data_IF_571225439790
#
_entry.id   IF_571225439790
#
_cell.length_a   1.000
_cell.length_b   1.000
_cell.length_c   1.000
_cell.angle_alpha   90.00
_cell.angle_beta   90.00
_cell.angle_gamma   90.00
#
_symmetry.space_group_name_H-M   'P 1'
#
loop_
_entity.id
_entity.type
_entity.pdbx_description
1 polymer ?
#
# COMPACT_ATOMS: atom_id res chain seq x y z
N UNK A 1 41.03 18.43 -12.68
CA UNK A 1 40.51 17.37 -11.82
C UNK A 1 39.74 16.53 -12.61
N UNK A 2 39.87 14.60 -12.76
CA UNK A 2 38.75 14.31 -12.96
C UNK A 2 37.83 13.67 -12.03
N UNK A 3 36.79 13.56 -12.55
CA UNK A 3 35.39 13.47 -11.54
C UNK A 3 35.88 12.00 -11.20
N UNK A 4 36.12 11.24 -9.64
CA UNK A 4 36.20 9.87 -9.47
C UNK A 4 35.09 8.66 -9.93
N UNK A 5 34.63 8.36 -10.61
CA UNK A 5 34.07 7.55 -11.04
C UNK A 5 33.23 6.68 -10.50
N UNK A 6 32.55 7.29 -9.65
CA UNK A 6 31.87 6.13 -8.43
C UNK A 6 31.85 4.86 -8.83
N UNK A 7 32.43 4.11 -8.17
CA UNK A 7 32.23 2.65 -8.24
C UNK A 7 30.49 2.44 -7.66
N UNK A 8 29.84 2.15 -8.87
CA UNK A 8 28.46 1.88 -9.21
C UNK A 8 28.08 0.42 -8.35
N UNK A 9 28.64 -0.64 -8.73
CA UNK A 9 28.64 -1.91 -8.39
C UNK A 9 29.36 -1.99 -7.03
N UNK A 10 29.87 -1.25 -6.48
CA UNK A 10 30.27 -1.49 -5.16
C UNK A 10 29.20 -0.28 -3.86
N UNK A 11 28.48 0.39 -4.29
CA UNK A 11 27.35 0.94 -3.92
C UNK A 11 26.31 0.24 -4.13
N UNK A 12 26.02 -0.56 -4.90
CA UNK A 12 24.62 -1.43 -5.16
C UNK A 12 24.62 -2.41 -4.77
N UNK A 13 26.09 -3.35 -4.39
CA UNK A 13 26.23 -4.40 -3.44
C UNK A 13 25.82 -3.68 -2.21
N UNK A 14 26.50 -2.25 -1.50
CA UNK A 14 26.26 -2.23 -0.18
C UNK A 14 25.32 -2.07 0.16
N UNK A 15 24.25 -1.20 -0.70
CA UNK A 15 22.65 -0.93 -0.90
C UNK A 15 22.03 -2.35 -0.74
N UNK A 16 21.95 -3.06 -1.52
CA UNK A 16 21.36 -4.47 -1.67
C UNK A 16 21.90 -5.79 -0.50
N UNK A 17 22.39 -5.15 0.22
CA UNK A 17 23.05 -6.22 1.36
C UNK A 17 22.58 -5.37 2.48
N UNK A 18 22.13 -4.43 2.91
CA UNK A 18 21.27 -3.44 3.99
C UNK A 18 19.89 -3.32 3.78
N UNK A 19 19.52 -4.21 2.41
CA UNK A 19 17.96 -4.55 2.08
C UNK A 19 17.99 -5.70 2.39
N UNK A 20 18.68 -6.51 3.30
CA UNK A 20 18.56 -8.31 3.27
C UNK A 20 18.44 -9.29 1.90
N UNK A 21 18.84 -8.72 0.75
CA UNK A 21 19.18 -9.53 -0.36
C UNK A 21 19.72 -10.71 0.11
N UNK A 22 19.88 -11.35 0.73
CA UNK A 22 20.63 -12.62 1.39
C UNK A 22 19.34 -13.59 1.14
N UNK A 23 18.21 -13.13 1.89
CA UNK A 23 17.24 -13.66 2.65
C UNK A 23 16.48 -13.83 1.15
N UNK A 24 16.34 -13.71 0.05
CA UNK A 24 15.93 -14.07 -1.28
C UNK A 24 16.74 -14.78 -1.97
N UNK A 25 17.96 -14.13 -2.15
CA UNK A 25 19.13 -14.89 -2.76
C UNK A 25 20.34 -15.30 -1.98
N UNK A 26 20.66 -16.48 -1.22
CA UNK A 26 21.20 -17.17 -0.39
C UNK A 26 23.17 -16.81 -0.78
N UNK A 27 23.33 -17.00 -2.31
CA UNK A 27 24.68 -17.32 -2.85
C UNK A 27 25.04 -15.85 -3.07
N UNK A 28 24.14 -14.73 -3.25
CA UNK A 28 24.62 -13.40 -3.34
C UNK A 28 25.55 -12.56 -2.53
N UNK A 29 26.34 -12.28 -3.91
CA UNK A 29 27.66 -11.76 -4.19
C UNK A 29 28.04 -10.69 -4.91
N UNK A 30 29.42 -9.99 -4.64
CA UNK A 30 29.54 -8.31 -5.37
C UNK A 30 29.77 -9.39 -6.91
N UNK A 31 29.93 -10.21 -7.33
CA UNK A 31 29.57 -11.04 -8.55
C UNK A 31 28.62 -11.20 -9.31
N UNK A 32 27.56 -10.94 -8.09
CA UNK A 32 26.08 -11.40 -8.58
C UNK A 32 25.84 -9.59 -9.47
N UNK A 33 26.50 -8.78 -9.34
CA UNK A 33 26.19 -7.95 -10.09
C UNK A 33 26.83 -7.37 -11.20
N UNK A 34 26.66 -7.88 -12.58
CA UNK A 34 27.03 -8.07 -13.65
C UNK A 34 27.01 -6.21 -13.99
N UNK A 35 26.13 -5.79 -14.55
CA UNK A 35 26.43 -4.03 -15.07
C UNK A 35 25.61 -3.28 -14.02
N UNK A 36 26.18 -2.04 -13.65
CA UNK A 36 25.82 -1.04 -12.93
C UNK A 36 26.07 0.48 -13.56
N UNK A 37 25.32 0.84 -14.15
CA UNK A 37 25.46 2.05 -14.87
C UNK A 37 24.32 3.38 -14.37
N UNK A 38 24.06 4.42 -15.02
CA UNK A 38 23.60 5.26 -14.53
C UNK A 38 21.86 5.49 -14.16
N UNK A 39 21.62 4.25 -15.24
CA UNK A 39 20.35 4.08 -15.38
C UNK A 39 20.35 2.63 -15.76
N UNK A 40 20.48 1.65 -15.53
CA UNK A 40 20.26 0.14 -15.78
C UNK A 40 21.46 -0.46 -14.50
N UNK A 41 21.03 -1.08 -14.15
CA UNK A 41 21.32 -2.40 -12.67
C UNK A 41 21.26 -4.00 -13.62
N UNK A 42 21.96 -4.84 -13.65
CA UNK A 42 21.95 -6.19 -14.19
C UNK A 42 22.24 -6.84 -12.92
N UNK A 43 21.73 -8.08 -12.56
CA UNK A 43 21.74 -8.92 -11.50
C UNK A 43 21.67 -10.17 -12.17
N UNK A 44 22.25 -11.19 -11.74
CA UNK A 44 22.67 -12.62 -12.13
C UNK A 44 22.59 -13.39 -10.72
N UNK A 45 21.59 -14.35 -10.68
CA UNK A 45 21.60 -15.22 -9.99
C UNK A 45 21.00 -17.02 -10.52
N UNK A 46 21.58 -17.60 -10.15
CA UNK A 46 21.36 -18.73 -10.40
C UNK A 46 19.65 -18.97 -10.02
N UNK A 47 18.72 -20.21 -10.64
CA UNK A 47 17.85 -20.28 -9.87
C UNK A 47 17.76 -21.12 -8.55
N UNK A 48 18.24 -22.08 -8.48
CA UNK A 48 18.48 -22.92 -7.13
C UNK A 48 18.99 -22.18 -6.30
N UNK A 49 19.63 -20.69 -6.39
CA UNK A 49 20.58 -19.92 -5.36
C UNK A 49 18.83 -18.88 -4.88
N UNK A 50 17.85 -19.06 -5.54
CA UNK A 50 16.99 -18.08 -5.48
C UNK A 50 16.03 -18.79 -4.00
N UNK A 51 15.26 -18.23 -2.98
CA UNK A 51 14.12 -18.81 -2.11
C UNK A 51 13.46 -19.64 -2.70
N UNK A 52 12.86 -20.52 -2.48
CA UNK A 52 12.18 -22.20 -2.52
C UNK A 52 11.23 -21.63 -1.98
N UNK A 53 10.07 -21.15 -2.56
CA UNK A 53 8.50 -20.62 -1.41
C UNK A 53 7.57 -20.71 -2.46
N UNK A 54 7.38 -21.79 -3.71
CA UNK A 54 6.31 -21.80 -4.42
C UNK A 54 4.98 -23.01 -3.17
N UNK A 55 4.13 -22.96 -3.10
CA UNK A 55 3.04 -23.89 -2.34
C UNK A 55 3.17 -24.86 -3.18
N UNK A 56 2.93 -25.19 -4.29
CA UNK A 56 2.88 -26.22 -5.11
C UNK A 56 4.31 -27.79 -5.06
N UNK A 57 5.40 -27.24 -4.73
CA UNK A 57 6.49 -28.03 -4.63
C UNK A 57 7.74 -27.29 -5.33
N UNK A 58 8.76 -27.78 -6.15
CA UNK A 58 10.41 -27.23 -5.65
C UNK A 58 10.22 -25.87 -6.92
N UNK A 59 10.73 -24.78 -6.42
CA UNK A 59 10.85 -23.53 -7.65
C UNK A 59 10.56 -22.34 -6.55
N UNK A 60 10.85 -21.54 -7.85
CA UNK A 60 10.65 -19.47 -6.90
C UNK A 60 9.40 -19.41 -7.48
N UNK A 61 8.72 -18.93 -6.35
CA UNK A 61 7.54 -18.31 -6.35
C UNK A 61 7.12 -17.23 -7.18
N UNK A 62 6.30 -16.29 -7.82
CA UNK A 62 6.25 -15.66 -8.74
C UNK A 62 6.04 -14.25 -7.65
N UNK A 63 5.76 -14.53 -6.88
CA UNK A 63 6.10 -13.36 -5.60
C UNK A 63 7.75 -12.68 -5.57
N UNK A 64 8.43 -14.11 -4.97
CA UNK A 64 9.61 -13.84 -4.76
C UNK A 64 10.38 -13.03 -5.94
N UNK A 65 10.16 -13.75 -7.51
CA UNK A 65 10.67 -12.96 -8.56
C UNK A 65 10.46 -11.83 -8.69
N UNK A 66 8.82 -11.39 -8.34
CA UNK A 66 8.61 -9.91 -8.46
C UNK A 66 9.20 -9.03 -7.28
N UNK A 67 9.36 -9.83 -6.20
CA UNK A 67 9.96 -9.16 -5.12
C UNK A 67 11.54 -8.39 -5.41
N UNK A 68 12.15 -9.14 -5.83
CA UNK A 68 14.03 -9.28 -6.49
C UNK A 68 13.72 -7.97 -7.59
N UNK A 69 12.65 -8.13 -8.64
CA UNK A 69 12.11 -7.12 -9.71
C UNK A 69 12.60 -5.94 -8.81
N UNK A 70 11.51 -5.49 -8.21
CA UNK A 70 11.45 -4.38 -7.87
C UNK A 70 12.52 -3.79 -6.83
N UNK A 71 13.11 -4.70 -5.62
CA UNK A 71 14.12 -4.26 -4.76
C UNK A 71 15.28 -3.86 -5.60
N UNK A 72 15.57 -4.56 -6.90
CA UNK A 72 16.78 -4.33 -7.62
C UNK A 72 16.27 -2.45 -8.63
N UNK A 73 14.94 -2.82 -8.88
CA UNK A 73 14.57 -1.16 -9.59
C UNK A 73 14.80 -0.14 -8.52
N UNK A 74 14.40 -0.30 -7.46
CA UNK A 74 14.17 0.67 -6.23
C UNK A 74 15.96 1.14 -5.96
N UNK A 75 16.45 0.27 -5.65
CA UNK A 75 18.50 0.10 -5.65
C UNK A 75 18.34 0.84 -6.58
N UNK A 76 18.27 0.36 -8.03
CA UNK A 76 18.76 1.67 -9.17
C UNK A 76 18.43 2.94 -8.85
N UNK A 77 17.40 3.04 -8.50
CA UNK A 77 17.00 4.78 -8.00
C UNK A 77 17.60 5.21 -7.33
N UNK A 78 18.38 4.33 -5.93
CA UNK A 78 18.68 4.97 -4.88
C UNK A 78 20.61 4.74 -5.40
N UNK A 79 20.70 4.61 -6.88
CA UNK A 79 22.38 4.90 -7.03
C UNK A 79 22.31 5.76 -7.83
N UNK A 80 21.63 6.49 -8.09
CA UNK A 80 20.97 8.51 -8.87
C UNK A 80 22.09 9.19 -8.05
N UNK A 81 22.30 10.17 -8.63
CA UNK A 81 23.87 11.22 -8.08
C UNK A 81 22.58 12.60 -6.69
N UNK A 82 21.30 12.05 -7.25
CA UNK A 82 20.39 13.39 -6.09
C UNK A 82 19.99 12.44 -5.24
N UNK A 83 20.23 11.40 -4.97
CA UNK A 83 19.91 10.25 -4.16
C UNK A 83 20.20 10.67 -2.67
N UNK A 84 19.60 11.20 -1.73
CA UNK A 84 19.92 11.82 -0.42
C UNK A 84 19.40 10.42 0.62
N UNK A 85 20.43 10.00 1.85
CA UNK A 85 20.12 9.53 2.85
C UNK A 85 18.41 9.68 3.18
N UNK A 86 17.93 10.70 3.60
CA UNK A 86 17.17 11.57 4.19
C UNK A 86 15.64 11.74 3.26
N UNK A 87 16.43 11.14 2.27
CA UNK A 87 15.35 10.43 1.40
C UNK A 87 14.16 9.86 1.25
N UNK A 88 14.81 8.77 2.03
CA UNK A 88 14.00 7.29 2.58
C UNK A 88 12.83 7.26 2.96
N UNK A 89 12.99 8.04 3.92
CA UNK A 89 11.87 8.49 5.03
C UNK A 89 10.23 9.34 3.99
N UNK A 90 10.84 10.02 3.04
CA UNK A 90 9.91 10.92 2.15
C UNK A 90 9.67 9.96 0.48
N UNK A 91 10.00 8.44 0.54
CA UNK A 91 9.66 7.83 -0.63
C UNK A 91 8.23 7.31 -0.43
N UNK A 92 7.59 7.38 -1.44
CA UNK A 92 6.33 6.85 -1.82
C UNK A 92 6.51 6.15 -3.19
N UNK A 93 6.48 4.66 -3.15
CA UNK A 93 6.20 3.92 -3.76
C UNK A 93 4.81 3.59 -4.52
N UNK A 94 4.75 3.96 -5.56
CA UNK A 94 3.49 3.96 -6.11
C UNK A 94 3.22 2.62 -6.89
N UNK A 95 2.16 2.20 -7.53
CA UNK A 95 1.29 0.95 -8.00
C UNK A 95 2.36 -0.03 -9.04
N UNK A 96 2.79 -1.24 -8.42
CA UNK A 96 3.47 -2.32 -8.63
C UNK A 96 2.79 -2.87 -9.45
N UNK A 97 3.12 -3.10 -10.72
CA UNK A 97 2.66 -3.80 -11.53
C UNK A 97 3.90 -4.95 -12.12
N UNK A 98 3.26 -6.27 -12.07
CA UNK A 98 3.96 -7.82 -12.70
C UNK A 98 3.34 -8.53 -13.39
N UNK A 99 3.58 -8.70 -14.56
CA UNK A 99 3.20 -9.77 -15.86
C UNK A 99 4.29 -10.94 -15.91
N UNK A 100 4.06 -12.05 -15.69
CA UNK A 100 4.50 -13.57 -15.38
C UNK A 100 4.15 -13.88 -16.99
N UNK A 101 5.40 -14.19 -17.63
CA UNK A 101 5.50 -14.77 -19.14
C UNK A 101 5.81 -16.26 -18.91
N UNK A 102 6.27 -16.77 -17.62
CA UNK A 102 6.68 -18.41 -17.83
C UNK A 102 7.93 -18.73 -16.75
N UNK A 103 7.62 -19.87 -16.33
CA UNK A 103 8.56 -20.33 -15.34
C UNK A 103 10.27 -20.19 -15.77
N UNK A 104 11.13 -20.00 -15.23
CA UNK A 104 12.58 -20.41 -15.56
C UNK A 104 12.44 -21.99 -15.54
N UNK A 105 13.50 -22.58 -16.38
CA UNK A 105 14.30 -24.15 -16.38
C UNK A 105 14.81 -24.43 -15.03
N UNK A 106 14.52 -25.54 -14.63
CA UNK A 106 16.02 -25.99 -13.72
C UNK A 106 17.01 -25.79 -13.92
N UNK A 107 18.40 -24.86 -13.34
CA UNK A 107 19.46 -24.57 -13.36
C UNK A 107 19.61 -23.85 -14.38
N UNK A 108 18.51 -23.03 -14.86
CA UNK A 108 18.59 -21.66 -15.68
C UNK A 108 19.14 -20.72 -14.24
N UNK A 109 19.92 -19.45 -15.03
CA UNK A 109 20.64 -18.27 -14.37
C UNK A 109 18.95 -17.28 -15.02
N UNK A 110 18.96 -16.68 -13.88
CA UNK A 110 18.16 -15.78 -13.60
C UNK A 110 19.17 -14.35 -14.05
N UNK A 111 18.50 -13.24 -14.62
CA UNK A 111 18.66 -12.15 -15.03
C UNK A 111 17.53 -11.32 -14.74
N UNK A 112 17.96 -10.31 -14.05
CA UNK A 112 17.43 -9.04 -13.44
C UNK A 112 17.69 -7.91 -14.12
N UNK A 113 17.16 -7.35 -15.03
CA UNK A 113 17.38 -6.17 -15.89
C UNK A 113 16.80 -5.10 -15.21
N UNK A 114 17.14 -4.23 -14.51
CA UNK A 114 16.34 -2.98 -13.15
C UNK A 114 16.67 -1.80 -14.19
N UNK A 115 15.74 -1.13 -14.37
CA UNK A 115 15.72 0.33 -15.22
C UNK A 115 15.39 1.49 -14.56
N UNK A 116 15.92 2.82 -14.84
CA UNK A 116 15.18 3.83 -14.30
C UNK A 116 14.73 4.55 -15.25
N UNK A 117 13.82 5.27 -15.53
CA UNK A 117 13.47 6.37 -16.16
C UNK A 117 12.95 7.78 -15.61
N UNK A 118 13.62 8.54 -15.14
CA UNK A 118 12.77 10.08 -15.11
C UNK A 118 11.36 10.35 -15.38
N UNK A 119 10.74 10.86 -14.58
CA UNK A 119 9.58 11.04 -15.06
C UNK A 119 9.02 12.66 -15.21
N UNK A 120 7.95 13.07 -15.56
CA UNK A 120 7.53 14.51 -15.63
C UNK A 120 6.93 14.63 -13.99
N UNK A 121 7.10 16.05 -13.68
CA UNK A 121 6.19 15.75 -12.44
C UNK A 121 6.37 15.60 -10.70
N UNK A 122 8.19 15.40 -10.90
CA UNK A 122 8.53 14.47 -9.62
C UNK A 122 8.49 13.05 -9.47
N UNK A 123 7.55 12.45 -10.47
CA UNK A 123 7.56 11.17 -10.30
C UNK A 123 8.13 9.92 -11.20
N UNK A 124 9.44 9.58 -10.64
CA UNK A 124 10.15 8.47 -11.41
C UNK A 124 9.18 7.37 -11.79
N UNK A 125 9.88 6.26 -13.13
CA UNK A 125 9.29 5.46 -13.29
C UNK A 125 10.59 4.07 -13.14
N UNK A 126 10.02 3.08 -12.61
CA UNK A 126 10.61 2.13 -11.71
C UNK A 126 10.44 0.87 -13.05
N UNK A 127 11.39 0.24 -13.58
CA UNK A 127 10.54 -0.74 -14.84
C UNK A 127 12.02 -1.97 -14.53
N UNK A 128 11.96 -3.30 -14.43
CA UNK A 128 12.36 -4.43 -14.32
C UNK A 128 12.09 -5.10 -15.30
N UNK A 129 13.07 -6.75 -16.02
CA UNK A 129 13.13 -7.25 -17.06
C UNK A 129 13.50 -7.92 -16.14
N UNK A 130 12.77 -9.65 -16.38
CA UNK A 130 13.46 -11.23 -15.57
C UNK A 130 13.62 -11.74 -16.48
N UNK A 131 14.86 -12.07 -17.62
CA UNK A 131 15.41 -13.38 -17.91
C UNK A 131 15.65 -14.38 -17.59
N UNK A 132 15.62 -15.55 -18.78
CA UNK A 132 15.81 -16.90 -18.04
C UNK A 132 16.76 -17.54 -19.16
N UNK A 133 18.38 -17.03 -18.54
CA UNK A 133 19.55 -17.74 -19.42
C UNK A 133 19.79 -19.56 -19.42
N UNK A 134 18.86 -19.65 -20.51
CA UNK A 134 19.50 -21.41 -20.65
C UNK A 134 20.66 -21.66 -21.66
N UNK A 135 21.38 -22.68 -21.76
CA UNK A 135 22.68 -23.38 -22.69
C UNK A 135 22.61 -22.60 -24.02
N UNK A 136 21.03 -22.46 -24.71
CA UNK A 136 21.03 -22.06 -26.48
C UNK A 136 20.38 -20.21 -26.18
N UNK A 137 19.63 -20.08 -25.22
CA UNK A 137 18.56 -19.28 -25.67
C UNK A 137 18.38 -18.21 -23.83
N UNK A 138 18.39 -16.91 -24.52
CA UNK A 138 17.39 -15.56 -23.25
C UNK A 138 15.74 -15.66 -23.73
N UNK A 139 15.75 -16.23 -22.67
CA UNK A 139 13.81 -15.91 -22.48
C UNK A 139 13.51 -14.81 -21.67
N UNK A 140 13.05 -13.90 -21.89
CA UNK A 140 12.02 -13.14 -20.88
C UNK A 140 10.90 -13.56 -20.13
N UNK A 141 10.99 -14.22 -18.79
CA UNK A 141 9.72 -14.98 -18.31
C UNK A 141 8.91 -14.45 -16.94
N UNK A 142 9.34 -12.63 -16.75
CA UNK A 142 8.41 -11.63 -16.10
C UNK A 142 9.13 -10.27 -16.01
N UNK A 143 8.40 -9.75 -16.50
CA UNK A 143 8.54 -7.69 -16.22
C UNK A 143 7.30 -7.34 -15.99
N UNK A 144 7.78 -5.93 -15.20
CA UNK A 144 7.10 -5.16 -14.28
C UNK A 144 7.73 -3.53 -14.23
N UNK A 145 6.89 -3.09 -13.41
CA UNK A 145 6.80 -1.67 -13.43
C UNK A 145 6.14 -0.79 -12.19
N UNK A 146 6.83 0.00 -11.30
CA UNK A 146 6.26 0.64 -10.68
C UNK A 146 6.83 2.24 -10.91
N UNK A 147 5.98 2.97 -9.93
CA UNK A 147 6.54 4.41 -9.92
C UNK A 147 6.83 4.83 -8.75
N UNK A 148 8.12 5.93 -8.46
CA UNK A 148 8.36 6.40 -7.12
C UNK A 148 8.30 8.11 -7.15
N UNK A 149 7.94 8.61 -5.86
CA UNK A 149 8.07 10.07 -5.89
C UNK A 149 8.43 10.19 -4.81
N UNK A 150 9.44 11.42 -4.33
CA UNK A 150 10.28 11.67 -3.10
C UNK A 150 9.34 12.82 -3.21
N UNK A 151 8.82 13.08 -1.82
CA UNK A 151 8.69 14.28 -1.66
C UNK A 151 9.44 15.71 -0.70
N UNK A 152 10.45 16.02 -0.69
CA UNK A 152 11.35 16.56 -0.39
C UNK A 152 10.54 17.96 0.54
N UNK A 153 11.18 17.87 1.59
CA UNK A 153 10.25 19.67 2.54
C UNK A 153 10.82 20.46 1.14
N UNK A 154 10.08 21.24 1.23
CA UNK A 154 10.46 22.73 0.58
C UNK A 154 10.97 23.20 1.82
N UNK A 155 12.34 23.57 2.18
CA UNK A 155 12.83 24.15 2.69
C UNK A 155 12.45 25.55 2.04
N UNK A 156 11.37 26.67 3.29
CA UNK A 156 10.94 27.79 2.77
C UNK A 156 12.23 28.34 3.12
N UNK A 157 12.69 29.51 1.57
CA UNK A 157 13.72 30.24 1.85
C UNK A 157 13.43 31.12 3.44
N UNK A 158 14.16 31.20 4.14
CA UNK A 158 14.12 32.04 5.21
C UNK A 158 14.95 32.97 4.85
N UNK A 159 13.83 34.50 4.92
CA UNK A 159 14.57 35.54 4.13
C UNK A 159 15.39 35.88 5.05
N UNK A 160 16.82 36.18 4.80
CA UNK A 160 17.72 36.82 5.21
C UNK A 160 17.10 38.48 5.25
N UNK A 161 16.53 38.85 6.31
CA UNK A 161 16.11 40.42 6.65
C UNK A 161 17.91 40.59 7.54
N UNK A 162 18.62 40.90 6.78
CA UNK A 162 19.84 41.24 7.11
C UNK A 162 19.32 42.80 8.42
N UNK A 163 19.53 42.59 9.59
CA UNK A 163 19.15 43.16 10.76
C UNK A 163 19.94 44.33 10.59
N UNK A 164 19.72 45.35 9.95
CA UNK A 164 20.64 46.51 10.10
C UNK A 164 20.55 47.41 11.70
N UNK A 165 21.20 48.06 12.59
CA UNK A 165 20.62 48.16 13.68
C UNK A 165 20.20 49.81 13.48
N UNK A 166 19.06 50.27 13.63
CA UNK A 166 18.78 51.54 14.46
C UNK A 166 17.45 51.61 15.11
N UNK A 167 18.34 52.21 16.55
CA UNK A 167 17.50 52.34 17.67
C UNK A 167 16.91 53.72 17.22
N UNK A 168 15.31 53.94 17.38
CA UNK A 168 14.32 54.58 17.85
C UNK A 168 13.65 54.52 18.85
N UNK A 169 13.81 55.36 20.16
CA UNK A 169 12.26 55.70 21.16
C UNK A 169 11.53 56.62 19.80
N UNK A 170 10.10 55.69 20.53
CA UNK A 170 9.27 57.09 21.38
C UNK A 170 8.01 56.21 21.92
N UNK A 171 8.02 57.04 23.19
CA UNK A 171 6.61 56.34 24.21
C UNK A 171 5.47 57.33 23.74
N UNK A 172 4.12 56.57 23.72
CA UNK A 172 3.22 57.19 24.40
C UNK A 172 2.13 56.34 24.40
N UNK A 173 1.39 56.69 25.69
CA UNK A 173 0.42 56.02 26.66
C UNK A 173 -1.17 56.79 25.59
N UNK A 174 -1.93 55.61 25.05
CA UNK A 174 -3.42 55.92 25.78
C UNK A 174 -4.70 55.47 24.99
N UNK A 175 -5.71 55.23 26.21
CA UNK A 175 -6.72 53.93 26.26
C UNK A 175 -7.40 54.37 24.84
N UNK A 176 -8.63 53.04 25.19
CA UNK A 176 -10.08 52.85 24.64
C UNK A 176 -10.32 52.42 23.42
N UNK A 177 -11.15 51.25 23.24
CA UNK A 177 -12.63 51.61 22.68
C UNK A 177 -12.98 51.48 21.20
N UNK A 178 -13.56 49.92 21.29
CA UNK A 178 -14.91 49.21 20.60
C UNK A 178 -14.61 49.19 19.19
N UNK A 179 -14.60 47.83 18.74
CA UNK A 179 -16.08 46.90 17.84
C UNK A 179 -16.16 47.70 16.48
N UNK A 180 -15.70 46.77 15.98
CA UNK A 180 -16.90 46.45 14.65
C UNK A 180 -16.31 45.18 13.83
N UNK A 181 -17.61 44.50 13.53
CA UNK A 181 -17.83 43.06 12.89
C UNK A 181 -17.97 43.24 11.41
N UNK A 182 -17.04 42.58 10.77
CA UNK A 182 -16.77 42.35 9.17
C UNK A 182 -18.01 41.87 8.66
N UNK A 183 -19.00 42.76 7.63
CA UNK A 183 -20.18 42.38 6.92
C UNK A 183 -20.21 40.84 6.43
N UNK A 184 -21.54 40.40 6.15
CA UNK A 184 -21.81 39.34 5.45
C UNK A 184 -21.76 39.29 3.92
N UNK A 185 -21.29 38.65 3.25
CA UNK A 185 -21.07 38.47 2.00
C UNK A 185 -22.75 37.28 1.75
N UNK A 186 -23.59 37.97 0.83
CA UNK A 186 -23.96 37.47 0.48
C UNK A 186 -24.02 36.41 -0.39
N UNK A 187 -25.14 35.54 -1.29
CA UNK A 187 -24.65 34.74 -2.61
C UNK A 187 -25.44 35.53 -3.37
N UNK A 188 -24.15 35.86 -4.58
CA UNK A 188 -24.74 36.16 -6.31
C UNK A 188 -25.36 35.16 -6.73
N UNK A 189 -26.70 35.03 -7.37
CA UNK A 189 -27.26 33.71 -8.54
C UNK A 189 -26.96 34.23 -9.70
N UNK A 190 -26.28 33.31 -10.36
CA UNK A 190 -26.26 33.94 -11.40
C UNK A 190 -26.49 32.61 -12.62
N UNK A 191 -27.28 32.14 -13.17
CA UNK A 191 -27.70 31.45 -14.21
C UNK A 191 -26.78 30.23 -15.26
N UNK A 192 -27.33 29.32 -15.51
CA UNK A 192 -27.11 28.54 -16.44
C UNK A 192 -26.93 28.91 -17.21
N UNK A 193 -25.97 28.85 -18.61
CA UNK A 193 -25.91 28.70 -19.92
C UNK A 193 -26.28 27.59 -20.34
N UNK A 194 -27.78 27.03 -21.55
CA UNK A 194 -28.28 26.75 -22.26
C UNK A 194 -27.43 25.65 -23.48
N UNK A 195 -26.82 24.59 -23.61
CA UNK A 195 -26.51 23.74 -24.28
C UNK A 195 -27.07 23.95 -26.20
N UNK A 196 -26.47 24.55 -27.26
CA UNK A 196 -26.79 24.51 -28.91
C UNK A 196 -26.46 23.29 -28.76
N UNK A 197 -27.46 22.16 -29.47
CA UNK A 197 -27.26 20.93 -29.86
C UNK A 197 -26.51 21.71 -31.63
N UNK A 198 -25.50 20.66 -32.17
CA UNK A 198 -25.00 20.83 -33.40
C UNK A 198 -25.00 19.54 -34.25
N UNK A 199 -25.85 19.74 -35.74
CA UNK A 199 -26.07 18.62 -36.25
C UNK A 199 -24.50 17.91 -36.64
N UNK A 200 -25.40 16.33 -37.42
CA UNK A 200 -24.49 15.76 -38.22
C UNK A 200 -23.60 16.36 -39.32
N UNK A 201 -22.53 15.65 -39.34
CA UNK A 201 -21.23 16.13 -40.00
C UNK A 201 -21.15 14.64 -41.90
N UNK A 202 -21.65 15.12 -42.66
CA UNK A 202 -21.16 14.13 -43.34
C UNK A 202 -19.59 13.73 -43.91
N UNK A 203 -19.38 12.45 -44.15
CA UNK A 203 -18.09 11.51 -44.35
C UNK A 203 -17.84 12.66 -45.99
N UNK A 204 -16.30 12.53 -46.19
CA UNK A 204 -15.98 12.67 -47.46
C UNK A 204 -15.23 11.16 -48.42
N UNK A 205 -15.84 11.42 -49.68
CA UNK A 205 -15.44 9.82 -50.32
C UNK A 205 -13.87 10.02 -50.76
N UNK A 206 -13.60 8.76 -51.38
CA UNK A 206 -12.24 8.49 -52.12
C UNK A 206 -11.93 9.33 -52.97
N UNK A 207 -10.50 9.51 -53.20
CA UNK A 207 -10.03 10.30 -54.83
C UNK A 207 -8.40 9.29 -54.72
N UNK A 208 -8.60 8.93 -55.63
CA UNK A 208 -6.96 7.98 -56.36
C UNK A 208 -6.25 9.26 -57.13
N UNK A 209 -5.21 9.23 -56.75
CA UNK A 209 -4.39 10.48 -57.64
C UNK A 209 -2.83 9.73 -56.75
N UNK A 210 -1.98 8.91 -57.69
CA UNK A 210 -0.41 8.86 -57.65
C UNK A 210 0.28 9.60 -58.54
N UNK A 211 1.76 9.58 -57.68
CA UNK A 211 2.91 9.27 -56.86
C UNK A 211 3.89 10.55 -57.08
N UNK A 212 4.69 10.79 -56.31
CA UNK A 212 6.02 10.96 -55.90
C UNK A 212 6.69 11.60 -54.77
N UNK A 213 7.53 10.81 -54.28
CA UNK A 213 8.78 11.03 -53.91
C UNK A 213 8.72 12.05 -52.25
N UNK A 214 9.01 11.03 -51.61
CA UNK A 214 10.46 11.02 -50.15
C UNK A 214 10.34 10.39 -48.91
N UNK A 215 11.32 9.91 -48.67
CA UNK A 215 12.22 9.83 -47.59
C UNK A 215 11.76 8.10 -46.85
N UNK A 216 12.66 7.09 -47.15
CA UNK A 216 12.95 5.94 -45.78
C UNK A 216 12.42 6.16 -44.39
N UNK A 217 11.46 5.56 -44.03
CA UNK A 217 11.07 4.91 -42.91
C UNK A 217 11.93 3.56 -42.34
N UNK A 218 12.39 4.09 -41.50
CA UNK A 218 13.91 2.43 -41.18
C UNK A 218 12.68 1.70 -39.99
N UNK A 219 11.74 1.86 -39.97
CA UNK A 219 10.86 1.10 -39.02
C UNK A 219 9.23 0.60 -40.32
N UNK A 220 9.74 -0.28 -40.37
CA UNK A 220 8.74 -1.41 -40.86
C UNK A 220 8.84 -2.76 -41.08
N UNK A 221 8.47 -3.52 -40.02
CA UNK A 221 8.65 -5.37 -39.78
C UNK A 221 7.93 -5.91 -40.84
N UNK A 222 8.13 -6.32 -41.69
CA UNK A 222 7.73 -7.13 -42.88
C UNK A 222 6.66 -7.25 -42.77
N UNK A 223 5.44 -7.44 -43.03
CA UNK A 223 4.31 -7.78 -43.24
C UNK A 223 4.02 -8.68 -43.65
N UNK A 224 3.69 -10.32 -42.72
CA UNK A 224 3.61 -11.34 -43.72
C UNK A 224 2.30 -11.29 -43.93
N UNK A 225 2.04 -10.99 -45.24
CA UNK A 225 0.75 -11.14 -46.27
C UNK A 225 0.16 -12.55 -45.94
N UNK A 226 -1.50 -12.70 -45.25
CA UNK A 226 -1.78 -13.82 -44.71
C UNK A 226 -2.35 -14.21 -43.91
N UNK A 227 -2.24 -13.55 -42.57
CA UNK A 227 -2.83 -14.10 -41.57
C UNK A 227 -3.73 -13.19 -41.09
N UNK A 228 -4.96 -13.75 -40.52
CA UNK A 228 -6.12 -12.58 -40.21
C UNK A 228 -5.74 -12.09 -39.12
N UNK A 229 -5.84 -10.18 -39.15
CA UNK A 229 -5.34 -9.83 -37.78
C UNK A 229 -6.07 -9.71 -36.72
N UNK A 230 -5.84 -10.72 -36.13
CA UNK A 230 -6.43 -10.98 -34.61
C UNK A 230 -6.55 -10.00 -33.80
N UNK A 231 -8.07 -9.19 -34.01
CA UNK A 231 -8.18 -8.16 -33.04
C UNK A 231 -7.92 -8.89 -31.92
N UNK A 232 -7.09 -7.61 -31.16
CA UNK A 232 -6.27 -7.55 -29.99
C UNK A 232 -7.87 -7.36 -29.03
N UNK A 233 -8.19 -8.36 -28.90
CA UNK A 233 -9.27 -7.82 -27.65
C UNK A 233 -8.65 -6.81 -26.19
N UNK A 234 -9.26 -6.18 -26.56
CA UNK A 234 -8.71 -5.01 -25.48
C UNK A 234 -9.47 -5.67 -24.19
N UNK A 235 -8.32 -6.40 -23.56
CA UNK A 235 -8.62 -7.04 -21.82
C UNK A 235 -9.51 -6.27 -21.05
N UNK A 236 -10.72 -5.66 -21.22
CA UNK A 236 -11.34 -5.15 -20.24
C UNK A 236 -11.45 -6.02 -19.15
N UNK A 237 -10.60 -5.85 -18.00
CA UNK A 237 -10.11 -6.05 -16.73
C UNK A 237 -11.84 -6.00 -16.14
N UNK A 238 -12.72 -7.36 -16.40
CA UNK A 238 -14.18 -7.08 -14.84
C UNK A 238 -13.61 -6.26 -14.11
N UNK A 239 -13.43 -5.17 -14.01
CA UNK A 239 -14.21 -5.19 -12.04
C UNK A 239 -14.95 -6.19 -12.20
N UNK A 240 -14.00 -7.59 -11.17
CA UNK A 240 -15.28 -8.35 -10.51
C UNK A 240 -15.66 -7.52 -9.26
N UNK A 241 -17.10 -7.53 -9.32
CA UNK A 241 -17.74 -7.13 -7.71
C UNK A 241 -17.22 -7.87 -6.63
N UNK A 242 -16.45 -7.81 -6.26
CA UNK A 242 -15.38 -8.39 -5.23
C UNK A 242 -16.08 -7.49 -3.69
N UNK A 243 -17.38 -7.96 -3.33
CA UNK A 243 -18.00 -7.56 -2.36
C UNK A 243 -17.43 -8.20 -0.92
N UNK A 244 -16.59 -6.99 -0.54
CA UNK A 244 -16.14 -7.88 1.10
C UNK A 244 -16.79 -6.95 2.19
N UNK A 245 -16.83 -8.12 3.39
CA UNK A 245 -17.29 -7.27 4.20
C UNK A 245 -16.41 -6.88 5.79
N UNK A 246 -16.42 -5.76 6.75
CA UNK A 246 -15.56 -5.50 7.01
C UNK A 246 -16.15 -4.61 8.13
N UNK A 247 -15.86 -4.41 9.28
CA UNK A 247 -16.36 -4.00 10.67
C UNK A 247 -16.03 -2.96 11.32
N UNK A 248 -16.37 -1.93 12.06
CA UNK A 248 -15.87 -0.55 12.76
C UNK A 248 -16.05 -1.09 14.47
N UNK A 249 -14.94 -1.48 15.10
CA UNK A 249 -15.07 -1.66 16.47
C UNK A 249 -15.55 -0.28 17.46
N UNK A 250 -15.98 -0.78 18.49
CA UNK A 250 -16.08 0.67 19.36
C UNK A 250 -16.80 1.50 19.41
N UNK A 251 -17.62 1.96 18.40
CA UNK A 251 -18.58 3.16 18.13
C UNK A 251 -19.34 3.28 19.05
N UNK A 252 -19.69 4.45 19.68
CA UNK A 252 -20.38 5.09 20.03
C UNK A 252 -21.39 5.68 20.17
N UNK A 253 -22.31 5.43 19.99
CA UNK A 253 -24.05 5.83 19.77
C UNK A 253 -24.99 6.04 20.86
N UNK A 254 -25.62 7.02 21.27
CA UNK A 254 -27.16 6.65 21.80
C UNK A 254 -28.06 6.18 20.93
N UNK A 255 -28.01 5.83 19.57
CA UNK A 255 -28.88 5.21 18.53
C UNK A 255 -28.20 4.60 17.90
N UNK A 256 -27.88 3.47 18.14
CA UNK A 256 -27.14 2.83 16.95
C UNK A 256 -27.54 2.45 15.52
N UNK A 257 -28.80 1.92 15.69
CA UNK A 257 -29.71 1.55 14.70
C UNK A 257 -30.13 3.18 13.40
N UNK A 258 -29.56 4.68 14.27
CA UNK A 258 -30.34 5.68 13.24
C UNK A 258 -28.77 6.72 13.28
N UNK A 259 -27.41 5.95 13.21
CA UNK A 259 -26.51 6.93 14.09
C UNK A 259 -25.52 7.51 12.33
N UNK A 260 -26.01 8.48 12.03
CA UNK A 260 -25.77 9.63 11.23
C UNK A 260 -24.13 9.72 11.46
N UNK A 261 -23.19 9.77 12.74
CA UNK A 261 -22.33 9.50 13.25
C UNK A 261 -21.46 8.06 12.16
N UNK A 262 -22.11 6.91 12.46
CA UNK A 262 -21.45 5.95 11.35
C UNK A 262 -21.54 6.39 9.94
N UNK A 263 -22.65 7.06 9.11
CA UNK A 263 -22.45 7.17 8.45
C UNK A 263 -21.54 8.78 7.82
N UNK A 264 -21.06 9.72 9.40
CA UNK A 264 -20.12 10.42 8.81
C UNK A 264 -18.51 9.85 8.95
N UNK A 265 -18.54 8.84 10.03
CA UNK A 265 -17.11 7.70 9.96
C UNK A 265 -16.99 7.40 8.43
N UNK A 266 -17.88 6.73 7.99
CA UNK A 266 -17.83 5.92 6.55
C UNK A 266 -17.86 7.14 5.37
N UNK A 267 -17.91 7.73 5.20
CA UNK A 267 -18.08 9.23 4.34
C UNK A 267 -16.72 9.60 4.47
N UNK A 268 -15.68 9.97 6.11
CA UNK A 268 -14.50 11.04 6.15
C UNK A 268 -13.41 9.39 5.58
N UNK A 269 -13.94 8.69 5.26
CA UNK A 269 -12.95 7.85 4.76
C UNK A 269 -13.31 7.16 2.69
N UNK A 270 -14.05 7.90 2.62
CA UNK A 270 -14.83 7.86 1.19
C UNK A 270 -15.40 6.44 1.00
N UNK A 271 -16.35 5.72 1.83
CA UNK A 271 -16.43 4.39 1.49
C UNK A 271 -18.61 4.50 1.39
N UNK A 272 -18.75 3.75 0.78
CA UNK A 272 -20.13 3.22 0.97
C UNK A 272 -20.50 1.52 1.33
N UNK A 273 -20.80 2.33 2.49
CA UNK A 273 -21.22 0.69 3.22
C UNK A 273 -22.79 0.31 2.92
N UNK A 274 -23.09 -1.08 2.89
CA UNK A 274 -24.18 -1.77 3.00
C UNK A 274 -24.33 -2.53 3.83
N UNK A 275 -25.48 -3.14 4.13
CA UNK A 275 -26.17 -4.33 4.57
C UNK A 275 -25.01 -4.18 6.03
N UNK A 276 -25.57 -2.91 6.72
CA UNK A 276 -25.00 -2.33 7.99
C UNK A 276 -25.88 -3.54 9.04
N UNK A 277 -25.28 -4.06 9.80
CA UNK A 277 -25.74 -4.59 11.04
C UNK A 277 -24.72 -4.36 12.25
N UNK A 278 -25.63 -3.78 12.97
CA UNK A 278 -25.13 -3.42 14.77
C UNK A 278 -25.54 -4.37 15.91
N UNK A 279 -24.04 -4.51 16.38
CA UNK A 279 -23.85 -5.80 17.65
C UNK A 279 -23.83 -4.46 18.57
N UNK A 280 -24.40 -4.90 20.30
CA UNK A 280 -23.48 -4.60 21.45
C UNK A 280 -22.21 -5.25 21.63
N UNK A 281 -21.14 -4.74 21.75
CA UNK A 281 -19.77 -4.74 21.59
C UNK A 281 -20.03 -5.36 23.36
N UNK A 282 -19.31 -6.78 23.61
CA UNK A 282 -19.82 -7.08 24.92
C UNK A 282 -18.32 -6.71 25.93
N UNK A 283 -18.06 -5.78 25.71
CA UNK A 283 -17.06 -4.79 26.49
C UNK A 283 -18.01 -3.94 27.86
N UNK A 284 -17.72 -3.81 29.10
CA UNK A 284 -18.35 -3.06 30.41
C UNK A 284 -18.03 -1.53 29.83
N UNK A 285 -17.65 -1.00 28.66
CA UNK A 285 -17.76 0.41 28.30
C UNK A 285 -19.28 0.74 27.55
N UNK A 286 -20.03 1.10 28.12
CA UNK A 286 -21.12 1.96 27.62
C UNK A 286 -21.30 2.44 26.37
N UNK A 287 -22.14 1.95 25.75
CA UNK A 287 -22.88 2.09 24.04
C UNK A 287 -22.06 1.93 23.50
N UNK A 288 -20.85 1.28 23.73
CA UNK A 288 -19.87 0.21 22.46
C UNK A 288 -20.46 -0.85 21.43
N UNK A 289 -19.99 -0.46 20.56
CA UNK A 289 -20.89 -1.02 19.54
C UNK A 289 -20.30 -1.77 18.44
N UNK A 290 -20.08 -2.74 17.83
CA UNK A 290 -19.32 -3.23 16.54
C UNK A 290 -20.18 -3.24 15.45
N UNK A 291 -20.50 -2.57 14.14
CA UNK A 291 -20.59 -2.57 13.18
C UNK A 291 -20.32 -3.65 11.69
N UNK A 292 -21.01 -4.23 11.23
CA UNK A 292 -20.74 -4.88 10.61
C UNK A 292 -21.50 -4.41 8.99
N UNK A 293 -20.33 -4.79 8.59
CA UNK A 293 -20.84 -3.91 6.77
C UNK A 293 -20.55 -4.00 5.49
N UNK A 294 -20.93 -4.08 4.44
CA UNK A 294 -20.06 -4.53 3.49
C UNK A 294 -19.73 -3.20 2.00
N UNK A 295 -18.58 -3.74 1.35
CA UNK A 295 -18.19 -3.04 0.61
C UNK A 295 -18.20 -3.58 -0.99
N UNK A 296 -18.68 -2.68 -2.00
CA UNK A 296 -19.00 -3.51 -3.27
C UNK A 296 -18.01 -3.04 -4.24
N UNK A 297 -16.70 -1.93 -4.20
CA UNK A 297 -15.85 -1.35 -5.20
C UNK A 297 -14.64 -2.13 -4.82
N UNK A 298 -13.97 -2.70 -5.62
CA UNK A 298 -12.68 -3.20 -5.41
C UNK A 298 -11.82 -1.88 -4.79
N UNK A 299 -11.89 -0.77 -5.62
CA UNK A 299 -11.19 0.84 -4.76
C UNK A 299 -11.70 1.08 -3.91
N UNK A 300 -12.94 1.18 -3.07
CA UNK A 300 -13.19 1.22 -1.51
C UNK A 300 -12.62 -0.07 -0.81
N UNK A 301 -12.69 -0.87 -1.22
CA UNK A 301 -12.24 -2.13 -0.37
C UNK A 301 -10.56 -2.09 0.25
N UNK A 302 -9.71 -1.54 -1.31
CA UNK A 302 -8.17 -1.52 -0.81
C UNK A 302 -8.28 0.25 -0.18
N UNK A 303 -8.87 0.74 0.12
CA UNK A 303 -8.78 1.68 1.24
C UNK A 303 -8.97 1.65 2.16
N UNK A 304 -9.98 0.88 2.38
CA UNK A 304 -10.30 0.28 3.69
C UNK A 304 -9.41 -0.93 4.27
N UNK A 305 -8.68 -1.81 3.42
CA UNK A 305 -7.88 -2.52 3.27
C UNK A 305 -6.34 -1.50 4.02
N UNK A 306 -5.93 -0.75 3.44
CA UNK A 306 -4.80 0.06 3.36
C UNK A 306 -5.25 0.67 5.08
N UNK A 307 -6.16 1.16 5.45
CA UNK A 307 -6.13 1.58 7.40
C UNK A 307 -5.72 0.53 8.17
N UNK A 308 -6.61 -0.96 7.78
CA UNK A 308 -6.11 -1.84 8.28
C UNK A 308 -4.86 -1.95 8.64
N UNK A 309 -3.64 -2.60 7.52
CA UNK A 309 -2.95 -2.54 7.65
C UNK A 309 -1.84 -1.49 8.52
N UNK A 310 -2.04 -0.49 8.43
CA UNK A 310 -1.39 0.88 9.06
C UNK A 310 -1.80 0.84 10.47
N UNK A 311 -2.45 -0.26 11.09
CA UNK A 311 -2.87 -0.30 12.49
C UNK A 311 -2.36 -1.56 13.42
N UNK A 312 -1.62 -1.11 14.63
CA UNK A 312 -1.41 -2.35 15.09
C UNK A 312 -2.70 -2.71 15.94
N UNK A 313 -2.84 -4.20 15.44
CA UNK A 313 -4.43 -4.61 15.82
C UNK A 313 -4.51 -4.61 17.38
N UNK A 314 -3.14 -5.58 17.56
CA UNK A 314 -3.26 -5.96 19.46
C UNK A 314 -3.00 -4.45 20.28
N UNK A 315 -3.13 -3.40 19.95
CA UNK A 315 -2.95 -2.00 21.05
C UNK A 315 -4.66 -1.52 20.74
N UNK A 316 -5.25 -1.70 19.54
CA UNK A 316 -6.47 -1.44 19.30
C UNK A 316 -7.50 -2.67 19.80
N UNK A 317 -7.34 -3.61 19.97
CA UNK A 317 -7.78 -4.60 20.38
C UNK A 317 -7.71 -5.38 22.02
N UNK A 318 -6.40 -4.57 22.54
CA UNK A 318 -6.60 -3.94 23.99
C UNK A 318 -7.39 -3.78 24.79
N UNK A 319 -7.38 -4.53 25.56
CA UNK A 319 -9.23 -4.13 26.58
C UNK A 319 -8.82 -3.16 27.08
N UNK A 320 -7.83 -2.72 28.01
CA UNK A 320 -7.43 -1.38 28.59
C UNK A 320 -7.65 -0.07 27.33
N UNK A 321 -7.35 -0.39 26.10
CA UNK A 321 -7.49 0.63 25.44
C UNK A 321 -9.67 0.59 25.04
N UNK A 322 -9.87 -0.36 24.60
CA UNK A 322 -11.15 -0.51 24.23
C UNK A 322 -12.44 0.20 25.53
N UNK A 323 -12.00 0.18 26.83
CA UNK A 323 -12.17 0.49 27.71
C UNK A 323 -12.42 1.94 28.10
N UNK A 324 -11.13 2.48 27.25
CA UNK A 324 -11.03 3.90 28.14
C UNK A 324 -11.83 5.00 27.58
N UNK A 325 -11.99 6.10 28.09
CA UNK A 325 -12.83 6.84 27.68
C UNK A 325 -12.70 7.63 26.55
N UNK A 326 -11.40 7.42 26.25
CA UNK A 326 -10.73 8.12 25.24
C UNK A 326 -10.83 7.67 23.62
N UNK A 327 -10.86 6.08 24.12
CA UNK A 327 -11.00 4.94 22.67
C UNK A 327 -11.12 5.64 21.62
N UNK A 328 -10.97 5.53 20.85
CA UNK A 328 -11.56 5.85 19.64
C UNK A 328 -11.78 4.69 18.47
N UNK A 329 -13.33 4.47 18.04
CA UNK A 329 -13.19 3.73 17.05
C UNK A 329 -12.54 3.43 15.79
N UNK A 330 -12.06 1.78 15.38
CA UNK A 330 -11.41 1.64 14.39
C UNK A 330 -11.84 0.55 13.57
N UNK A 331 -11.71 0.48 11.97
CA UNK A 331 -12.10 -0.38 11.18
C UNK A 331 -11.25 -2.06 10.98
N UNK A 332 -12.04 -2.64 11.35
CA UNK A 332 -10.81 -4.08 10.71
C UNK A 332 -12.22 -5.02 10.04
N UNK A 333 -11.13 -6.52 9.67
CA UNK A 333 -11.77 -7.32 9.09
C UNK A 333 -13.05 -7.78 9.45
N UNK A 334 -13.89 -8.05 8.75
CA UNK A 334 -15.51 -8.52 9.47
C UNK A 334 -14.75 -9.89 10.43
N UNK A 335 -15.71 -10.06 11.38
CA UNK A 335 -15.25 -11.37 12.19
C UNK A 335 -16.29 -11.26 13.34
N UNK A 336 -17.12 -12.90 13.95
CA UNK A 336 -17.79 -12.79 14.64
C UNK A 336 -17.27 -12.50 16.06
N UNK A 337 -18.48 -12.25 16.88
CA UNK A 337 -18.45 -11.44 18.48
C UNK A 337 -17.51 -12.82 18.65
N UNK A 338 -17.26 -13.92 19.10
CA UNK A 338 -16.51 -14.87 19.65
C UNK A 338 -14.59 -14.94 19.03
N UNK A 339 -14.71 -14.70 17.83
CA UNK A 339 -13.70 -13.92 17.54
C UNK A 339 -13.27 -12.65 17.83
N UNK A 340 -13.83 -11.69 17.86
CA UNK A 340 -13.80 -10.30 18.34
C UNK A 340 -13.14 -10.42 20.40
N UNK A 341 -13.41 -12.25 20.56
CA UNK A 341 -13.31 -11.63 22.26
C UNK A 341 -11.82 -12.86 21.83
N UNK A 342 -11.95 -13.93 21.21
CA UNK A 342 -10.33 -14.58 20.96
C UNK A 342 -9.40 -13.89 20.80
N UNK A 343 -9.32 -12.71 20.34
CA UNK A 343 -8.41 -11.29 19.73
C UNK A 343 -7.91 -10.53 20.77
N UNK A 344 -9.28 -10.43 21.85
CA UNK A 344 -9.00 -9.57 23.23
C UNK A 344 -7.95 -10.34 23.82
N UNK A 345 -7.71 -11.42 24.25
CA UNK A 345 -6.96 -12.20 25.11
C UNK A 345 -5.52 -12.47 24.20
N UNK A 346 -5.47 -12.33 22.44
CA UNK A 346 -3.96 -12.72 22.03
C UNK A 346 -3.62 -11.11 22.06
N UNK A 347 -4.30 -9.81 21.54
CA UNK A 347 -3.68 -8.94 22.09
C UNK A 347 -3.33 -8.46 22.95
N UNK A 348 -3.60 -9.05 24.58
CA UNK A 348 -2.96 -8.57 25.65
C UNK A 348 -2.06 -9.35 26.04
N UNK A 349 -1.70 -10.49 25.23
CA UNK A 349 -0.65 -11.60 25.75
C UNK A 349 0.51 -10.70 24.27
N UNK A 350 0.06 -10.52 23.20
CA UNK A 350 1.12 -9.21 22.61
C UNK A 350 1.88 -8.35 23.55
N UNK A 351 0.93 -7.22 23.90
CA UNK A 351 1.43 -6.28 24.56
C UNK A 351 2.23 -6.61 25.71
N UNK A 352 1.75 -8.40 26.51
CA UNK A 352 3.31 -7.83 27.06
C UNK A 352 4.33 -9.31 26.59
N UNK A 353 4.22 -9.31 25.59
CA UNK A 353 5.40 -10.71 24.52
C UNK A 353 5.50 -10.20 23.33
N UNK A 354 6.23 -8.29 22.96
CA UNK A 354 6.51 -8.09 21.63
C UNK A 354 6.69 -8.71 20.85
N UNK A 355 7.76 -9.72 21.02
CA UNK A 355 8.67 -10.42 20.41
C UNK A 355 8.09 -11.67 19.49
N UNK A 356 6.84 -11.79 20.09
CA UNK A 356 6.02 -12.85 19.27
C UNK A 356 5.14 -11.96 17.93
N UNK A 357 6.07 -11.19 16.72
CA UNK A 357 5.42 -10.96 15.77
C UNK A 357 4.75 -11.81 14.93
N UNK A 358 3.85 -12.31 15.30
CA UNK A 358 2.91 -13.23 14.16
C UNK A 358 1.56 -12.27 14.13
N UNK A 359 1.05 -12.58 12.80
CA UNK A 359 -0.17 -12.02 12.06
C UNK A 359 -1.14 -12.21 12.91
N UNK A 360 -2.22 -11.15 13.26
CA UNK A 360 -3.51 -11.90 14.45
C UNK A 360 -4.07 -13.61 13.31
N UNK A 361 -4.50 -13.36 11.92
CA UNK A 361 -4.78 -14.43 11.30
C UNK A 361 -4.28 -15.71 11.74
N UNK A 362 -2.85 -15.69 11.27
CA UNK A 362 -2.23 -16.72 11.80
C UNK A 362 -2.26 -17.29 13.67
N UNK A 363 -2.14 -16.28 14.60
CA UNK A 363 -2.98 -16.83 15.71
C UNK A 363 -4.09 -17.18 16.22
N UNK A 364 -5.11 -16.67 15.42
CA UNK A 364 -6.64 -16.63 15.43
C UNK A 364 -6.57 -18.52 14.80
N UNK A 365 -5.69 -18.86 13.60
CA UNK A 365 -5.73 -20.12 13.30
C UNK A 365 -5.19 -21.36 13.91
N UNK A 366 -4.21 -20.75 14.90
CA UNK A 366 -3.30 -21.73 15.94
C UNK A 366 -3.40 -21.43 17.17
N UNK A 367 -4.74 -22.41 17.69
CA UNK A 367 -5.32 -22.40 18.90
C UNK A 367 -4.45 -22.11 20.40
N UNK A 368 -2.79 -22.62 19.86
CA UNK A 368 -2.24 -22.79 20.84
C UNK A 368 -1.74 -21.31 21.42
N UNK A 369 -1.77 -20.53 20.85
CA UNK A 369 -1.88 -19.02 21.26
C UNK A 369 -3.09 -18.94 22.28
N UNK A 370 -4.00 -18.75 21.48
CA UNK A 370 -5.49 -18.72 22.42
C UNK A 370 -4.97 -19.38 23.97
N UNK A 371 -4.91 -20.68 23.75
CA UNK A 371 -4.82 -21.58 25.02
C UNK A 371 -4.34 -20.74 25.83
N UNK A 372 -2.69 -20.34 25.74
CA UNK A 372 -1.37 -20.02 26.35
C UNK A 372 -1.82 -18.49 26.77
N UNK A 373 -2.79 -17.78 26.02
CA UNK A 373 -3.68 -16.40 26.72
C UNK A 373 -4.56 -16.66 27.76
N UNK A 374 -4.97 -17.67 27.35
CA UNK A 374 -6.06 -17.90 28.70
C UNK A 374 -5.73 -19.01 29.92
N UNK A 375 -4.45 -19.53 30.02
CA UNK A 375 -3.82 -19.95 30.71
C UNK A 375 -3.18 -19.52 31.68
N UNK A 376 -3.08 -18.05 31.75
CA UNK A 376 -2.15 -17.26 32.32
C UNK A 376 -3.16 -16.40 33.28
N UNK A 377 -3.50 -16.87 34.22
CA UNK A 377 -4.24 -16.16 34.94
C UNK A 377 -4.55 -14.81 35.08
N UNK A 378 -3.62 -14.26 35.30
CA UNK A 378 -3.29 -12.56 35.21
C UNK A 378 -3.63 -12.06 34.08
N UNK A 379 -3.12 -12.55 32.88
CA UNK A 379 -3.81 -11.77 31.43
C UNK A 379 -4.87 -12.11 31.54
N UNK A 380 -5.77 -13.75 32.45
CA UNK A 380 -7.48 -13.93 31.81
C UNK A 380 -8.40 -12.87 33.07
N UNK A 381 -8.02 -12.91 34.14
CA UNK A 381 -8.49 -11.77 34.75
C UNK A 381 -8.77 -10.64 34.35
N UNK A 382 -7.46 -9.99 34.27
CA UNK A 382 -7.66 -9.03 33.27
C UNK A 382 -8.66 -8.56 31.89
N UNK A 383 -8.64 -9.69 31.27
CA UNK A 383 -9.62 -9.41 29.85
C UNK A 383 -11.30 -9.79 30.40
N UNK A 384 -11.16 -10.53 31.37
CA UNK A 384 -12.39 -10.96 31.95
C UNK A 384 -12.75 -9.78 32.65
N UNK A 385 -12.27 -8.83 33.26
CA UNK A 385 -12.49 -7.73 33.96
C UNK A 385 -12.96 -6.55 33.22
N UNK A 386 -12.86 -6.66 32.16
CA UNK A 386 -13.15 -5.82 31.07
C UNK A 386 -14.45 -6.24 30.16
N UNK A 387 -14.93 -7.66 30.71
CA UNK A 387 -16.21 -8.02 29.61
C UNK A 387 -17.60 -7.65 30.30
N UNK A 388 -18.60 -7.01 30.16
CA UNK A 388 -19.40 -8.10 30.25
C UNK A 388 -20.19 -9.05 30.87
N UNK A 389 -21.24 -9.16 31.52
CA UNK A 389 -21.95 -10.76 32.05
C UNK A 389 -22.10 -11.61 30.36
N UNK A 390 -22.73 -10.74 29.38
CA UNK A 390 -22.76 -11.74 27.66
C UNK A 390 -21.35 -11.58 27.16
N UNK A 391 -19.93 -11.06 27.34
CA UNK A 391 -19.02 -11.44 26.54
C UNK A 391 -18.37 -12.63 27.65
N UNK A 392 -18.44 -12.47 29.41
CA UNK A 392 -18.18 -13.48 30.14
C UNK A 392 -18.54 -14.87 29.58
N UNK A 393 -19.53 -14.60 29.63
CA UNK A 393 -20.66 -15.88 28.81
C UNK A 393 -20.38 -16.73 27.91
N UNK A 394 -20.52 -15.80 26.57
CA UNK A 394 -19.37 -16.20 25.26
C UNK A 394 -17.70 -16.47 25.27
N UNK A 395 -17.10 -16.49 26.37
CA UNK A 395 -15.86 -16.90 26.75
C UNK A 395 -15.97 -18.16 27.56
N UNK A 396 -17.03 -18.38 28.59
CA UNK A 396 -17.08 -19.75 29.02
C UNK A 396 -17.72 -20.87 28.53
N UNK A 397 -18.63 -20.54 27.08
CA UNK A 397 -19.36 -21.11 26.43
C UNK A 397 -18.68 -21.74 25.08
N UNK A 398 -18.22 -21.06 24.45
CA UNK A 398 -17.76 -20.92 23.32
C UNK A 398 -16.00 -20.95 22.93
N UNK A 399 -15.52 -20.37 24.06
CA UNK A 399 -13.81 -20.42 23.86
C UNK A 399 -12.80 -20.55 24.67
N UNK A 400 -13.33 -20.85 26.07
CA UNK A 400 -12.68 -21.76 26.81
C UNK A 400 -12.99 -23.64 26.63
N UNK A 401 -13.74 -23.68 26.12
CA UNK A 401 -13.71 -25.39 25.40
C UNK A 401 -12.78 -25.71 24.41
N UNK A 402 -12.77 -24.58 23.30
CA UNK A 402 -11.23 -24.48 22.46
C UNK A 402 -9.76 -24.64 22.94
N UNK A 403 -9.76 -24.51 24.16
CA UNK A 403 -8.26 -24.31 24.57
C UNK A 403 -8.21 -25.65 25.35
N UNK A 404 -9.14 -26.49 25.70
CA UNK A 404 -8.41 -27.76 26.39
C UNK A 404 -8.28 -28.59 25.65
N UNK A 405 -8.30 -28.83 24.09
CA UNK A 405 -7.74 -29.67 23.09
C UNK A 405 -6.51 -29.42 22.91
#
# INVERSE_FOLDING_TARGET
>A
MQPKTMDLKAKAYKLLRSHDVKDLVWSFSPKSIVEAEKRKLVITAKLEDLKTDRMDGNGVSRFTLCTLGQLFSRIMYMLQEKWEETDKDHLVQNHMSYTHLGDPSPGANVIFVATFLPGQNGTDLLQFCIEAESEKKRVIIGNGSSSITVFRPTTDATTQTESDDSEEMSRRDDASKSGQPLPNAKPSSAALPTAPANPERPAPQVAIGNPEVAKKSILRRPAVDGVPAVKQSRVSFAEENEMKRYMIVGARSRQPQNSKEIEKMLKAIDVTAENVEVETLPIKKRRSFVLHFSVKTSQQCRKVERLIEEQRWHELFNIAYLCADNSEPFVWKDVPMNTIIETLFLSQRMVQNPQEENSLDAQLKDKRFLALSTEDSSMKEEVLSGLTARGKSLFKSQILPQTSK
#
